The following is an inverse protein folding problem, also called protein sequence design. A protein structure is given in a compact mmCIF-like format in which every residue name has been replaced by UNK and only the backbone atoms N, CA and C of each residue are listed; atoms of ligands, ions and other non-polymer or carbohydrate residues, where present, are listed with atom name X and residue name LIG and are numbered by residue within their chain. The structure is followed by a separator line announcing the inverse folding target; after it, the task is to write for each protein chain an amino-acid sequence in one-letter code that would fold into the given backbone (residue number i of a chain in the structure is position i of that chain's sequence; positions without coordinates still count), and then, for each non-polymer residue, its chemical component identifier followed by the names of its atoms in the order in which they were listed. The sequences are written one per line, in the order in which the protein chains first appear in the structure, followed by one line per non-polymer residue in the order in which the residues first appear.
data_IF_237748752738
#
_entry.id   IF_237748752738
#
_cell.length_a   1.000
_cell.length_b   1.000
_cell.length_c   1.000
_cell.angle_alpha   90.00
_cell.angle_beta   90.00
_cell.angle_gamma   90.00
#
_symmetry.space_group_name_H-M   'P 1'
#
loop_
_entity.id
_entity.type
_entity.pdbx_description
1 polymer ?
#
# COMPACT_ATOMS: atom_id res chain seq x y z
N UNK A 1 -7.23 -8.37 5.33
CA UNK A 1 -6.40 -8.73 3.79
C UNK A 1 -6.63 -8.06 2.54
N UNK A 2 -7.87 -8.20 2.24
CA UNK A 2 -8.25 -7.36 1.15
C UNK A 2 -8.00 -5.91 1.13
N UNK A 3 -8.37 -4.82 2.15
CA UNK A 3 -7.92 -4.05 2.21
C UNK A 3 -6.16 -3.01 1.92
N UNK A 4 -5.41 -4.16 2.33
CA UNK A 4 -3.86 -4.05 2.14
C UNK A 4 -3.93 -4.68 0.75
N UNK A 5 -4.40 -5.42 -0.05
CA UNK A 5 -4.06 -6.13 -1.31
C UNK A 5 -4.61 -4.94 -2.73
N UNK A 6 -5.44 -4.40 -2.02
CA UNK A 6 -6.58 -3.33 -2.87
C UNK A 6 -5.79 -1.81 -2.95
N UNK A 7 -5.01 -1.70 -1.52
CA UNK A 7 -4.39 -0.14 -1.33
C UNK A 7 -2.65 -0.55 -2.26
N UNK A 8 -2.37 -1.70 -1.86
CA UNK A 8 -1.00 -2.05 -2.85
C UNK A 8 -1.27 -1.84 -4.18
N UNK A 9 -2.76 -2.44 -4.79
CA UNK A 9 -2.55 -1.92 -6.32
C UNK A 9 -2.52 -0.60 -6.53
N UNK A 10 -3.32 0.28 -5.67
CA UNK A 10 -3.52 1.56 -5.62
C UNK A 10 -2.48 2.50 -5.63
N UNK A 11 -1.64 2.48 -4.91
CA UNK A 11 -0.19 3.00 -4.69
C UNK A 11 0.77 2.55 -6.08
N UNK A 12 0.86 1.75 -6.42
CA UNK A 12 1.08 1.41 -7.74
C UNK A 12 0.56 2.02 -8.87
N UNK A 13 -0.61 2.13 -9.07
CA UNK A 13 -1.38 2.41 -10.54
C UNK A 13 -1.54 3.99 -9.82
N UNK A 14 -2.01 4.56 -8.61
CA UNK A 14 -2.00 6.04 -8.15
C UNK A 14 -0.95 6.95 -8.29
N UNK A 15 0.01 6.44 -7.99
CA UNK A 15 1.58 6.96 -6.89
C UNK A 15 2.75 6.32 -7.52
N UNK A 16 2.81 5.16 -8.61
CA UNK A 16 3.98 4.82 -8.68
C UNK A 16 4.70 4.16 -7.87
N UNK A 17 4.32 3.92 -6.45
CA UNK A 17 4.66 3.25 -5.58
C UNK A 17 4.31 1.68 -5.73
N UNK A 18 5.70 0.62 -6.64
CA UNK A 18 5.22 -0.67 -6.51
C UNK A 18 5.79 -1.40 -5.08
N UNK A 19 5.10 -1.76 -4.06
CA UNK A 19 5.33 -2.23 -3.15
C UNK A 19 4.36 -3.78 -2.80
N UNK A 20 5.36 -4.35 -2.05
CA UNK A 20 4.72 -5.45 -1.27
C UNK A 20 2.98 -5.31 -0.14
N UNK A 21 2.77 -6.13 -0.14
CA UNK A 21 1.22 -6.16 0.95
C UNK A 21 1.21 -5.25 2.35
N UNK A 22 2.25 -5.78 2.93
CA UNK A 22 2.65 -5.10 4.12
C UNK A 22 2.52 -3.98 4.20
N UNK A 23 3.61 -2.80 3.37
CA UNK A 23 2.96 -1.62 3.00
C UNK A 23 1.91 -0.84 2.22
N UNK A 24 1.04 -1.84 1.42
CA UNK A 24 -0.30 -1.49 1.22
C UNK A 24 -0.92 -1.51 2.56
N UNK A 25 -0.86 -2.28 3.52
CA UNK A 25 -1.25 -2.50 5.03
C UNK A 25 -0.80 -1.30 5.70
N UNK A 26 -0.04 -1.05 5.79
CA UNK A 26 0.57 0.38 6.50
C UNK A 26 -0.14 1.65 5.86
N UNK A 27 -0.25 1.49 4.51
CA UNK A 27 -0.36 3.13 3.80
C UNK A 27 -2.04 2.76 4.48
N UNK A 28 -2.85 1.71 4.24
CA UNK A 28 -4.26 1.79 4.53
C UNK A 28 -4.12 2.42 5.99
N UNK A 29 -3.49 2.02 6.71
CA UNK A 29 -3.91 2.39 8.02
C UNK A 29 -3.52 3.98 7.60
N UNK A 30 -2.67 4.25 7.75
CA UNK A 30 -1.92 5.63 7.91
C UNK A 30 -3.45 6.68 7.03
N UNK A 31 -3.79 6.05 6.05
CA UNK A 31 -4.91 6.96 5.40
C UNK A 31 -6.41 6.81 6.33
N UNK A 32 -6.29 5.36 7.51
CA UNK A 32 -7.75 6.01 7.96
C UNK A 32 -7.23 7.14 9.14
N UNK A 33 -6.08 6.62 9.61
CA UNK A 33 -5.23 7.55 10.57
C UNK A 33 -5.31 9.46 10.62
N UNK A 34 -4.99 9.79 9.10
CA UNK A 34 -5.61 11.00 8.81
C UNK A 34 -6.30 11.13 8.85
N UNK A 35 -8.05 10.91 8.79
CA UNK A 35 -8.71 11.45 9.20
C UNK A 35 -9.78 11.99 10.58
N UNK A 36 -8.48 11.33 11.24
CA UNK A 36 -8.58 11.22 13.03
C UNK A 36 -7.92 12.30 13.69
N UNK A 37 -6.64 13.09 12.94
CA UNK A 37 -5.90 13.68 13.08
C UNK A 37 -6.11 15.55 12.52
N UNK A 38 -5.24 16.38 12.77
CA UNK A 38 -5.29 17.35 12.31
C UNK A 38 -3.89 18.21 12.43
N UNK A 39 -3.11 18.85 11.50
CA UNK A 39 -1.54 19.13 11.09
C UNK A 39 -1.27 18.21 11.49
N UNK A 40 -1.19 16.69 11.66
CA UNK A 40 0.16 15.97 11.87
C UNK A 40 1.14 15.56 10.68
N UNK A 41 1.70 15.21 10.52
CA UNK A 41 3.02 14.46 9.57
C UNK A 41 2.55 13.02 9.77
N UNK A 42 2.11 12.14 9.19
CA UNK A 42 2.74 10.78 9.39
C UNK A 42 3.43 9.75 8.18
N UNK A 43 4.04 9.10 9.11
CA UNK A 43 5.35 8.41 8.31
C UNK A 43 5.06 6.80 8.81
N UNK A 44 5.35 5.97 7.16
CA UNK A 44 5.21 4.92 7.23
C UNK A 44 6.56 4.12 6.34
N UNK A 45 6.55 3.09 6.91
CA UNK A 45 7.66 2.16 5.97
C UNK A 45 7.47 1.32 4.82
N UNK A 46 8.11 1.12 4.11
CA UNK A 46 7.47 0.48 2.77
C UNK A 46 8.59 -0.38 2.72
N UNK A 47 8.02 -1.91 3.03
CA UNK A 47 9.18 -2.77 3.59
C UNK A 47 9.91 -3.42 2.76
N UNK A 48 9.57 -3.54 1.11
CA UNK A 48 10.12 -3.70 0.16
C UNK A 48 9.29 -3.74 -1.53
N UNK A 49 9.91 -3.61 -2.11
CA UNK A 49 9.33 -3.82 -4.02
C UNK A 49 8.40 -4.75 -4.17
N UNK A 50 7.00 -4.50 -5.20
CA UNK A 50 6.70 -5.14 -5.17
C UNK A 50 6.73 -6.48 -6.09
N UNK A 51 8.03 -6.45 -7.20
CA UNK A 51 8.89 -7.16 -7.72
C UNK A 51 8.48 -9.21 -7.39
N UNK A 52 8.49 -8.73 -5.84
CA UNK A 52 8.45 -10.32 -5.48
C UNK A 52 7.10 -10.98 -4.94
N UNK A 53 6.20 -10.45 -5.95
CA UNK A 53 4.67 -10.31 -5.09
C UNK A 53 4.16 -10.31 -6.88
N UNK A 54 5.26 -11.19 -7.79
CA UNK A 54 3.96 -11.03 -9.16
C UNK A 54 3.79 -12.30 -9.47
N UNK A 55 4.49 -13.49 -8.52
CA UNK A 55 3.90 -14.95 -9.12
C UNK A 55 2.67 -15.18 -7.59
N UNK A 56 1.91 -14.09 -7.11
CA UNK A 56 1.02 -14.31 -5.85
C UNK A 56 -0.30 -13.71 -6.35
N UNK A 57 -0.63 -13.54 -7.71
CA UNK A 57 -1.70 -13.13 -8.13
C UNK A 57 -2.22 -11.47 -7.23
N UNK A 58 -1.88 -11.14 -6.82
CA UNK A 58 -2.22 -9.61 -5.85
C UNK A 58 -1.79 -8.54 -7.37
N UNK A 59 -0.86 -8.82 -7.83
CA UNK A 59 -0.86 -7.99 -9.71
C UNK A 59 -1.85 -8.35 -10.21
N UNK A 60 -3.18 -7.69 -11.41
CA UNK A 60 -2.96 -8.23 -12.61
C UNK A 60 -2.27 -8.91 -13.35
N UNK A 61 -2.17 -9.53 -14.54
CA UNK A 61 -1.47 -10.16 -15.22
C UNK A 61 -1.60 -9.77 -16.53
N UNK A 62 -2.24 -8.91 -16.97
CA UNK A 62 -2.84 -8.20 -18.14
C UNK A 62 -3.14 -6.80 -18.06
#
# INVERSE_FOLDING_TARGET
QDTAEEMTRRLAAEEGIFCGVSSGGAIAAAVRLSAEVENAVIVTIICDRGDRYLSTGIFPSE
#
